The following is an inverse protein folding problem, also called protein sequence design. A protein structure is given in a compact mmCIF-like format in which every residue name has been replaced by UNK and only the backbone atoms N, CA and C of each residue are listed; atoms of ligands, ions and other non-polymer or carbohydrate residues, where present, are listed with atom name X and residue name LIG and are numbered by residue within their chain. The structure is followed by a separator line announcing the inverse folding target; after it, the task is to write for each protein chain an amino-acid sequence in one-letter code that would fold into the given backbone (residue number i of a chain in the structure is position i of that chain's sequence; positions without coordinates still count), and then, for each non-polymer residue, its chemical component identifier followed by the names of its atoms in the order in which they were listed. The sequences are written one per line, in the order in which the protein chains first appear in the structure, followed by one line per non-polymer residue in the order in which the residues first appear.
data_IF_077687826196
#
_entry.id   IF_077687826196
#
_cell.length_a   1.000
_cell.length_b   1.000
_cell.length_c   1.000
_cell.angle_alpha   90.00
_cell.angle_beta   90.00
_cell.angle_gamma   90.00
#
_symmetry.space_group_name_H-M   'P 1'
#
loop_
_entity.id
_entity.type
_entity.pdbx_description
1 polymer ?
#
# COMPACT_ATOMS: atom_id res chain seq x y z
N UNK A 1 -23.41 18.71 24.05
CA UNK A 1 -24.67 18.95 24.46
C UNK A 1 -25.48 20.34 23.92
N UNK A 2 -26.25 19.99 23.06
CA UNK A 2 -26.93 20.96 22.74
C UNK A 2 -28.45 21.83 23.12
N UNK A 3 -28.85 22.35 23.55
CA UNK A 3 -30.20 22.96 24.30
C UNK A 3 -30.89 23.69 23.19
N UNK A 4 -32.17 23.09 22.41
CA UNK A 4 -33.22 23.74 21.64
C UNK A 4 -34.18 23.90 22.15
N UNK A 5 -35.10 24.81 21.99
CA UNK A 5 -36.35 24.74 22.40
C UNK A 5 -37.41 24.89 20.96
N UNK A 6 -38.15 24.11 20.91
CA UNK A 6 -38.60 23.82 19.60
C UNK A 6 -40.45 23.76 19.79
N UNK A 7 -41.28 23.95 18.81
CA UNK A 7 -42.82 23.82 18.72
C UNK A 7 -43.50 22.45 18.28
N UNK A 8 -43.68 21.41 18.61
CA UNK A 8 -44.25 20.35 17.99
C UNK A 8 -45.76 20.39 18.62
N UNK A 9 -46.81 20.06 17.15
CA UNK A 9 -48.59 19.93 17.41
C UNK A 9 -48.52 20.61 18.71
N UNK A 10 -48.82 21.70 18.07
CA UNK A 10 -49.01 23.04 18.88
C UNK A 10 -47.96 23.12 20.71
N UNK A 11 -47.52 22.63 21.24
CA UNK A 11 -46.84 22.58 22.30
C UNK A 11 -45.15 23.07 22.21
N UNK A 12 -44.74 23.75 23.09
CA UNK A 12 -43.47 24.21 23.32
C UNK A 12 -42.59 22.69 23.58
N UNK A 13 -41.42 22.16 23.33
CA UNK A 13 -40.72 21.25 24.12
C UNK A 13 -39.41 21.68 23.60
N UNK A 14 -38.49 21.34 25.06
CA UNK A 14 -37.00 21.49 25.15
C UNK A 14 -36.34 20.01 24.77
N UNK A 15 -35.80 20.15 23.89
CA UNK A 15 -34.95 19.05 23.31
C UNK A 15 -32.88 19.40 23.63
N UNK A 16 -32.85 17.84 23.91
CA UNK A 16 -31.10 17.89 23.90
C UNK A 16 -30.66 17.07 23.17
N UNK A 17 -29.62 17.17 22.91
CA UNK A 17 -29.18 16.60 21.43
C UNK A 17 -27.45 17.22 21.48
N UNK A 18 -26.55 16.20 21.39
CA UNK A 18 -24.70 16.17 20.80
C UNK A 18 -24.90 16.27 19.21
N UNK A 19 -25.91 16.72 18.81
CA UNK A 19 -26.33 16.98 17.35
C UNK A 19 -26.07 17.98 17.29
N UNK A 20 -25.76 18.98 16.11
CA UNK A 20 -26.19 20.89 15.77
C UNK A 20 -27.64 21.36 16.13
N UNK A 21 -27.67 21.72 16.29
CA UNK A 21 -28.97 23.04 16.85
C UNK A 21 -29.96 23.29 15.41
N UNK A 22 -29.28 23.37 14.04
CA UNK A 22 -30.00 23.29 12.67
C UNK A 22 -30.30 21.40 12.81
N UNK A 23 -29.98 20.57 13.00
CA UNK A 23 -29.95 19.05 12.77
C UNK A 23 -31.31 19.26 13.76
N UNK A 24 -31.26 19.51 15.27
CA UNK A 24 -32.56 19.58 15.96
C UNK A 24 -33.69 20.10 15.39
N UNK A 25 -33.72 21.13 15.20
CA UNK A 25 -34.67 21.99 14.77
C UNK A 25 -35.11 21.44 13.25
N UNK A 26 -34.60 20.50 12.48
CA UNK A 26 -35.33 20.23 11.13
C UNK A 26 -35.98 18.52 11.79
N UNK A 27 -35.21 18.20 12.59
CA UNK A 27 -35.41 16.30 13.56
C UNK A 27 -37.27 17.13 14.06
N UNK A 28 -37.12 18.46 14.37
CA UNK A 28 -38.52 19.07 14.79
C UNK A 28 -39.22 19.36 14.19
N UNK A 29 -38.83 19.81 12.91
CA UNK A 29 -40.32 20.29 11.99
C UNK A 29 -40.62 19.29 11.28
N UNK A 30 -39.83 18.26 10.94
CA UNK A 30 -40.32 16.89 10.20
C UNK A 30 -41.12 15.94 11.44
N UNK A 31 -40.81 15.69 12.39
CA UNK A 31 -42.27 15.13 13.24
C UNK A 31 -43.36 16.00 13.33
N UNK A 32 -43.13 17.65 13.09
CA UNK A 32 -44.67 17.91 13.09
C UNK A 32 -45.34 17.66 11.74
N UNK A 33 -44.58 18.12 11.03
CA UNK A 33 -45.14 17.43 9.57
C UNK A 33 -45.93 16.22 9.63
N UNK A 34 -45.20 15.25 9.92
CA UNK A 34 -45.50 14.06 10.03
C UNK A 34 -46.94 14.15 11.10
N UNK A 35 -46.74 14.69 12.11
CA UNK A 35 -48.51 14.26 13.21
C UNK A 35 -49.28 15.38 11.97
N UNK A 36 -49.16 16.42 11.66
CA UNK A 36 -50.16 17.07 10.84
C UNK A 36 -50.80 16.34 9.59
N UNK A 37 -49.92 15.68 9.16
CA UNK A 37 -50.18 14.74 7.88
C UNK A 37 -51.37 13.88 8.35
N UNK A 38 -50.69 12.86 9.66
CA UNK A 38 -51.89 12.09 10.22
C UNK A 38 -52.86 12.67 10.37
N UNK A 39 -52.51 13.56 10.95
CA UNK A 39 -53.94 14.65 11.64
C UNK A 39 -55.05 14.92 10.62
N UNK A 40 -54.47 15.09 9.36
CA UNK A 40 -55.20 15.94 7.98
C UNK A 40 -56.03 14.33 7.56
N UNK A 41 -55.28 13.07 7.57
CA UNK A 41 -56.00 12.02 6.97
C UNK A 41 -57.39 11.60 7.78
N UNK A 42 -57.18 11.62 8.96
CA UNK A 42 -58.17 11.13 9.93
C UNK A 42 -59.40 12.29 9.98
N UNK A 43 -60.75 10.83 10.26
CA UNK A 43 -62.23 11.72 10.78
C UNK A 43 -62.02 11.41 12.11
N UNK A 44 -61.95 12.66 12.50
CA UNK A 44 -62.41 12.77 14.40
C UNK A 44 -61.23 11.90 15.07
N UNK A 45 -59.97 11.95 14.71
CA UNK A 45 -59.34 10.77 15.46
C UNK A 45 -58.52 11.79 17.28
N UNK A 46 -58.90 10.88 17.75
CA UNK A 46 -58.28 10.71 19.42
C UNK A 46 -56.50 11.32 19.53
N UNK A 47 -56.41 12.60 19.85
CA UNK A 47 -54.53 13.06 20.16
C UNK A 47 -53.65 12.24 20.28
N UNK A 48 -53.94 10.92 20.88
CA UNK A 48 -53.06 10.01 21.17
C UNK A 48 -52.91 8.82 20.18
N UNK A 49 -53.93 8.89 19.20
CA UNK A 49 -53.61 7.78 18.60
C UNK A 49 -53.03 8.42 16.78
N UNK A 50 -53.46 9.70 16.96
CA UNK A 50 -52.82 10.49 15.58
C UNK A 50 -51.26 10.40 16.34
N UNK A 51 -50.45 10.44 17.57
CA UNK A 51 -49.58 10.67 17.73
C UNK A 51 -48.62 9.03 17.33
N UNK A 52 -49.38 8.18 18.09
CA UNK A 52 -48.78 6.88 17.61
C UNK A 52 -48.53 6.27 16.31
N UNK A 53 -49.45 6.53 15.66
CA UNK A 53 -49.54 6.57 14.01
C UNK A 53 -48.67 7.62 13.03
N UNK A 54 -48.31 8.61 13.68
CA UNK A 54 -46.78 9.30 13.31
C UNK A 54 -46.17 8.84 13.64
N UNK A 55 -45.75 8.46 14.93
CA UNK A 55 -44.50 7.61 15.04
C UNK A 55 -44.08 6.16 14.43
N UNK A 56 -45.38 5.59 14.43
CA UNK A 56 -45.22 4.41 13.54
C UNK A 56 -44.45 4.54 11.88
N UNK A 57 -45.69 5.52 11.11
CA UNK A 57 -44.99 5.99 9.91
C UNK A 57 -43.88 6.30 9.87
N UNK A 58 -43.23 7.23 10.76
CA UNK A 58 -41.36 7.87 11.03
C UNK A 58 -40.83 6.49 10.93
N UNK A 59 -40.85 5.43 12.29
CA UNK A 59 -40.09 4.33 12.58
C UNK A 59 -40.29 3.42 11.13
N UNK A 60 -41.14 3.07 10.47
CA UNK A 60 -41.27 2.41 9.14
C UNK A 60 -40.68 3.14 7.80
N UNK A 61 -40.54 4.11 7.47
CA UNK A 61 -39.40 4.86 6.71
C UNK A 61 -38.46 4.43 6.89
N UNK A 62 -37.82 4.67 8.52
CA UNK A 62 -36.42 4.63 9.32
C UNK A 62 -35.92 3.14 9.01
N UNK A 63 -36.75 2.40 9.20
CA UNK A 63 -36.82 0.75 8.98
C UNK A 63 -36.45 0.28 7.21
N UNK A 64 -37.64 1.41 6.14
CA UNK A 64 -36.82 0.89 5.04
C UNK A 64 -36.00 1.49 3.88
N UNK A 65 -35.74 2.81 4.59
CA UNK A 65 -34.61 3.38 4.61
C UNK A 65 -33.35 2.65 4.73
N UNK A 66 -33.12 2.18 6.54
CA UNK A 66 -32.24 1.45 6.73
C UNK A 66 -31.76 -0.07 5.56
N UNK A 67 -33.16 -0.76 5.75
CA UNK A 67 -33.19 -2.03 4.49
C UNK A 67 -32.55 -2.00 3.39
N UNK A 68 -32.63 -0.55 2.73
CA UNK A 68 -32.56 0.00 1.32
C UNK A 68 -30.95 0.11 1.30
N UNK A 69 -30.34 0.73 2.52
CA UNK A 69 -28.61 0.65 2.65
C UNK A 69 -27.83 -0.36 2.54
N UNK A 70 -28.83 -1.66 4.00
CA UNK A 70 -28.05 -2.65 3.65
C UNK A 70 -28.38 -3.71 2.25
N UNK A 71 -29.49 -3.51 2.13
CA UNK A 71 -29.19 -3.92 0.19
C UNK A 71 -28.30 -3.52 -0.92
N UNK A 72 -27.98 -2.23 -0.82
CA UNK A 72 -26.69 -1.71 -1.61
C UNK A 72 -25.80 -1.92 -1.04
N UNK A 73 -25.14 -2.23 -0.32
CA UNK A 73 -24.31 -2.57 0.53
C UNK A 73 -23.70 -4.22 0.17
N UNK A 74 -24.86 -5.02 0.36
CA UNK A 74 -25.18 -6.09 0.24
C UNK A 74 -24.92 -6.16 -1.22
N UNK A 75 -25.62 -5.31 -2.09
CA UNK A 75 -25.18 -6.05 -3.46
C UNK A 75 -23.78 -5.11 -3.88
N UNK A 76 -23.31 -4.45 -3.36
CA UNK A 76 -21.53 -3.92 -3.43
C UNK A 76 -20.46 -5.27 -3.28
N UNK A 77 -21.41 -5.40 -2.27
CA UNK A 77 -20.12 -7.03 -1.76
C UNK A 77 -20.50 -7.84 -2.53
N UNK A 78 -22.22 -8.45 -3.14
CA UNK A 78 -21.64 -9.04 -3.56
C UNK A 78 -21.17 -9.43 -5.11
N UNK A 79 -20.98 -8.19 -6.37
CA UNK A 79 -20.32 -7.92 -6.59
C UNK A 79 -18.78 -7.43 -6.49
N UNK A 80 -18.10 -7.38 -5.21
CA UNK A 80 -16.55 -7.89 -5.26
C UNK A 80 -16.48 -9.32 -4.89
N UNK A 81 -17.19 -9.58 -4.13
CA UNK A 81 -16.96 -11.64 -4.08
C UNK A 81 -17.08 -12.05 -5.44
N UNK A 82 -18.20 -11.93 -6.65
CA UNK A 82 -17.64 -12.27 -8.26
C UNK A 82 -16.44 -11.54 -8.79
N UNK A 83 -16.23 -10.38 -8.26
CA UNK A 83 -14.81 -10.00 -9.05
C UNK A 83 -13.26 -10.91 -8.03
N UNK A 84 -13.49 -10.81 -7.13
CA UNK A 84 -12.75 -11.45 -6.25
C UNK A 84 -12.54 -13.64 -7.10
N UNK A 85 -13.70 -13.58 -7.07
CA UNK A 85 -13.86 -15.32 -7.26
C UNK A 85 -13.19 -15.61 -8.76
N UNK A 86 -13.76 -14.79 -9.84
CA UNK A 86 -12.70 -14.59 -11.38
C UNK A 86 -11.60 -14.28 -10.90
N UNK A 87 -11.04 -13.25 -10.36
CA UNK A 87 -9.77 -13.23 -10.01
C UNK A 87 -8.90 -14.57 -9.61
N UNK A 88 -9.65 -15.09 -8.68
CA UNK A 88 -8.82 -16.45 -7.79
C UNK A 88 -8.79 -17.55 -9.19
N UNK A 89 -9.92 -17.63 -9.86
CA UNK A 89 -9.54 -18.70 -11.40
C UNK A 89 -8.98 -18.31 -12.06
N UNK A 90 -8.62 -17.08 -12.00
CA UNK A 90 -7.08 -16.77 -13.27
C UNK A 90 -6.33 -17.30 -12.72
N UNK A 91 -6.06 -16.65 -11.63
CA UNK A 91 -4.53 -17.50 -10.86
C UNK A 91 -4.74 -18.79 -10.59
N UNK A 92 -5.52 -19.29 -10.41
CA UNK A 92 -5.66 -21.03 -9.94
C UNK A 92 -5.19 -21.44 -11.54
N UNK A 93 -5.88 -21.40 -12.82
CA UNK A 93 -4.96 -21.54 -14.32
C UNK A 93 -3.82 -20.96 -14.61
N UNK A 94 -3.56 -19.94 -14.12
CA UNK A 94 -1.81 -19.48 -14.37
C UNK A 94 -1.12 -20.61 -13.55
N UNK A 95 -1.18 -20.66 -12.15
CA UNK A 95 -0.33 -21.50 -11.55
C UNK A 95 -0.79 -23.25 -11.70
N UNK A 96 -1.88 -23.44 -12.56
CA UNK A 96 -1.97 -24.74 -13.28
C UNK A 96 -1.02 -24.79 -14.58
N UNK A 97 -1.00 -23.83 -15.08
CA UNK A 97 -0.17 -23.85 -16.66
C UNK A 97 1.54 -23.70 -16.17
N UNK A 98 1.85 -23.34 -15.22
CA UNK A 98 3.08 -22.79 -14.51
C UNK A 98 3.81 -24.33 -13.98
N UNK A 99 2.66 -24.76 -12.58
CA UNK A 99 3.17 -26.54 -12.60
C UNK A 99 3.35 -27.17 -13.88
N UNK A 100 1.84 -27.44 -14.86
CA UNK A 100 2.21 -28.28 -15.92
C UNK A 100 3.99 -28.00 -16.79
N UNK A 101 4.25 -26.39 -17.27
CA UNK A 101 5.38 -25.91 -17.38
C UNK A 101 6.41 -26.55 -16.66
N UNK A 102 6.60 -26.25 -15.26
CA UNK A 102 7.56 -27.03 -14.43
C UNK A 102 7.54 -28.77 -14.88
N UNK A 103 6.81 -29.27 -14.43
CA UNK A 103 6.73 -30.89 -14.76
C UNK A 103 7.16 -30.79 -16.40
N UNK A 104 7.09 -30.37 -17.12
CA UNK A 104 7.42 -30.25 -18.90
C UNK A 104 8.85 -30.14 -18.63
N UNK A 105 9.39 -29.16 -18.39
CA UNK A 105 10.82 -28.91 -17.63
C UNK A 105 11.46 -29.99 -17.07
N UNK A 106 11.32 -31.16 -16.00
CA UNK A 106 11.30 -32.16 -15.43
C UNK A 106 11.41 -33.28 -16.55
N UNK A 107 10.20 -33.38 -17.34
CA UNK A 107 10.04 -34.55 -17.79
C UNK A 107 11.13 -34.50 -19.22
N UNK A 108 11.19 -33.06 -19.64
CA UNK A 108 12.34 -32.97 -20.83
C UNK A 108 13.90 -33.31 -20.48
N UNK A 109 13.78 -34.03 -19.36
CA UNK A 109 15.22 -33.72 -18.80
C UNK A 109 16.20 -32.35 -18.50
N UNK A 110 16.03 -32.04 -17.45
CA UNK A 110 17.04 -30.78 -16.97
C UNK A 110 18.34 -31.40 -17.27
N UNK A 111 19.14 -30.69 -17.98
CA UNK A 111 20.33 -29.89 -18.25
C UNK A 111 21.05 -32.07 -18.51
N UNK A 112 21.33 -32.07 -19.72
CA UNK A 112 22.45 -33.21 -19.95
C UNK A 112 23.34 -33.48 -19.68
N UNK A 113 23.65 -34.41 -18.95
CA UNK A 113 24.87 -34.95 -18.03
C UNK A 113 25.82 -34.10 -18.32
N UNK A 114 25.97 -34.90 -19.47
CA UNK A 114 27.60 -34.30 -20.22
C UNK A 114 27.69 -32.74 -20.38
N UNK A 115 26.61 -31.90 -20.62
CA UNK A 115 26.19 -30.47 -20.93
C UNK A 115 26.64 -29.76 -19.00
N UNK A 116 26.14 -30.55 -18.52
CA UNK A 116 26.66 -30.26 -16.41
C UNK A 116 28.01 -29.93 -16.31
N UNK A 117 28.49 -31.72 -16.93
CA UNK A 117 29.88 -31.78 -17.10
C UNK A 117 30.65 -30.87 -17.23
N UNK A 118 30.54 -30.20 -18.78
CA UNK A 118 31.06 -29.27 -19.35
C UNK A 118 31.21 -27.68 -18.68
N UNK A 119 30.19 -27.17 -18.40
CA UNK A 119 29.94 -26.38 -17.75
C UNK A 119 30.34 -26.48 -16.13
N UNK A 120 30.75 -27.31 -15.80
CA UNK A 120 31.53 -27.48 -14.22
C UNK A 120 33.03 -27.57 -14.52
N UNK A 121 33.86 -27.90 -15.65
CA UNK A 121 34.61 -27.81 -16.01
C UNK A 121 34.98 -26.35 -16.62
N UNK A 122 34.50 -25.57 -17.63
CA UNK A 122 34.60 -24.39 -17.79
C UNK A 122 34.50 -23.26 -16.45
N UNK A 123 33.65 -23.96 -15.27
CA UNK A 123 33.96 -22.72 -14.53
C UNK A 123 35.28 -23.46 -14.20
N UNK A 124 35.73 -24.20 -13.51
CA UNK A 124 36.79 -24.83 -12.72
C UNK A 124 38.28 -23.89 -13.35
N UNK A 125 38.23 -24.32 -15.04
CA UNK A 125 38.98 -23.08 -15.62
C UNK A 125 39.08 -21.53 -15.43
N UNK A 126 38.09 -21.35 -15.53
CA UNK A 126 37.94 -19.81 -15.40
C UNK A 126 37.98 -19.19 -14.07
N UNK A 127 37.77 -20.29 -12.95
CA UNK A 127 38.62 -19.91 -11.18
C UNK A 127 40.32 -20.08 -11.07
N UNK A 128 40.06 -20.80 -11.82
CA UNK A 128 42.17 -20.50 -12.15
C UNK A 128 42.13 -19.96 -12.70
N UNK A 129 41.77 -18.88 -14.03
CA UNK A 129 42.40 -18.34 -14.63
C UNK A 129 42.60 -16.91 -13.69
N UNK A 130 41.05 -16.58 -13.15
CA UNK A 130 40.98 -15.87 -12.30
C UNK A 130 42.24 -15.52 -11.11
N UNK A 131 42.05 -16.63 -10.47
CA UNK A 131 43.57 -17.01 -9.67
C UNK A 131 45.07 -16.57 -10.20
N UNK A 132 45.38 -17.02 -11.40
CA UNK A 132 46.47 -16.53 -12.47
C UNK A 132 46.63 -14.93 -12.12
N UNK A 133 45.10 -14.46 -12.49
CA UNK A 133 45.28 -12.69 -13.03
C UNK A 133 45.67 -12.32 -11.78
N UNK A 134 44.80 -12.21 -10.24
CA UNK A 134 44.85 -11.94 -9.20
C UNK A 134 46.32 -11.96 -8.74
N UNK A 135 46.79 -13.11 -9.33
CA UNK A 135 48.09 -13.32 -8.35
C UNK A 135 49.44 -12.66 -9.36
N UNK A 136 49.21 -12.19 -10.49
CA UNK A 136 49.75 -11.31 -11.52
C UNK A 136 50.03 -9.54 -10.95
N UNK A 137 48.14 -9.86 -11.16
CA UNK A 137 47.98 -8.32 -10.51
C UNK A 137 48.49 -7.75 -8.67
N UNK A 138 48.99 -8.51 -8.02
CA UNK A 138 49.36 -8.39 -6.91
C UNK A 138 50.61 -8.38 -6.89
N UNK A 139 51.73 -9.44 -7.99
CA UNK A 139 53.11 -8.54 -8.52
C UNK A 139 53.08 -7.25 -8.75
N UNK A 140 52.57 -6.69 -9.73
CA UNK A 140 52.29 -5.78 -10.29
C UNK A 140 52.16 -4.36 -8.97
N UNK A 141 51.46 -4.94 -8.63
CA UNK A 141 51.32 -3.46 -7.55
C UNK A 141 52.52 -3.56 -6.68
N UNK A 142 53.12 -4.74 -6.16
CA UNK A 142 54.14 -4.69 -5.26
C UNK A 142 55.57 -3.98 -6.27
N UNK A 143 55.58 -4.48 -7.11
CA UNK A 143 56.49 -3.84 -8.36
C UNK A 143 56.53 -2.44 -8.39
N UNK A 144 55.00 -1.68 -8.60
CA UNK A 144 54.88 -0.25 -8.86
C UNK A 144 54.96 0.31 -7.40
N UNK A 145 54.78 -0.25 -6.19
CA UNK A 145 55.45 0.40 -4.95
C UNK A 145 56.56 0.47 -4.54
N UNK A 146 57.10 -0.50 -5.08
CA UNK A 146 59.12 -0.48 -5.33
C UNK A 146 59.53 0.47 -6.29
N UNK A 147 58.67 0.62 -7.70
CA UNK A 147 59.01 1.75 -8.36
C UNK A 147 58.67 2.98 -8.09
N UNK A 148 57.83 3.24 -7.42
CA UNK A 148 57.03 4.69 -6.79
C UNK A 148 58.19 4.77 -5.53
N UNK A 149 58.45 3.66 -4.60
CA UNK A 149 59.67 4.27 -3.65
C UNK A 149 61.33 4.80 -4.32
N UNK A 150 61.98 3.98 -5.22
CA UNK A 150 63.04 4.21 -5.89
C UNK A 150 62.38 5.41 -6.68
N UNK A 151 61.50 6.02 -7.13
CA UNK A 151 61.40 7.38 -7.71
C UNK A 151 61.59 8.66 -6.57
N UNK A 152 60.47 8.39 -5.60
CA UNK A 152 60.83 9.09 -4.02
C UNK A 152 62.04 9.34 -3.78
N UNK A 153 62.62 8.90 -3.65
CA UNK A 153 64.57 8.74 -3.10
C UNK A 153 65.54 9.46 -4.17
N UNK A 154 64.90 8.91 -5.72
CA UNK A 154 65.83 9.78 -6.61
C UNK A 154 65.01 11.58 -6.83
N UNK A 155 63.98 11.63 -6.18
CA UNK A 155 63.16 12.75 -6.17
C UNK A 155 63.74 13.81 -5.26
N UNK A 156 64.06 13.24 -3.70
CA UNK A 156 65.27 13.37 -2.57
C UNK A 156 66.70 13.87 -3.02
N UNK A 157 67.11 12.95 -3.75
CA UNK A 157 68.34 13.00 -3.95
C UNK A 157 68.68 14.42 -5.31
N UNK A 158 67.66 14.59 -6.59
CA UNK A 158 67.77 15.51 -7.05
C UNK A 158 67.73 17.01 -6.46
N UNK A 159 67.21 16.90 -5.54
CA UNK A 159 66.48 18.36 -4.77
C UNK A 159 67.60 18.92 -3.82
N UNK A 160 68.16 17.65 -3.10
CA UNK A 160 69.73 18.19 -2.41
C UNK A 160 70.87 18.30 -3.33
N UNK A 161 71.14 17.96 -4.47
CA UNK A 161 71.85 18.06 -5.40
C UNK A 161 71.87 19.80 -5.86
N UNK A 162 70.30 19.91 -6.17
CA UNK A 162 70.31 21.44 -6.85
C UNK A 162 70.33 22.20 -5.58
N UNK A 163 69.82 22.07 -4.08
CA UNK A 163 70.54 22.95 -3.23
C UNK A 163 71.88 23.22 -2.89
N UNK A 164 72.52 22.07 -2.77
CA UNK A 164 74.29 21.81 -2.37
C UNK A 164 74.33 23.16 -3.94
N UNK A 165 74.45 22.53 -5.23
CA UNK A 165 74.30 23.45 -6.38
C UNK A 165 74.34 25.53 -6.07
N UNK A 166 73.20 25.52 -6.04
CA UNK A 166 72.44 26.95 -5.59
C UNK A 166 73.48 27.72 -4.37
N UNK A 167 74.30 26.38 -3.11
CA UNK A 167 74.96 27.11 -1.95
C UNK A 167 76.26 27.39 -2.75
N UNK A 168 76.46 26.56 -3.78
CA UNK A 168 78.03 26.95 -4.60
C UNK A 168 78.26 28.37 -5.58
N UNK A 169 76.95 28.07 -5.90
CA UNK A 169 76.75 29.56 -6.65
C UNK A 169 76.64 30.72 -5.87
N UNK A 170 76.16 30.65 -4.58
CA UNK A 170 75.96 31.74 -4.09
C UNK A 170 77.10 32.13 -3.21
N UNK A 171 78.49 31.36 -2.99
CA UNK A 171 79.43 31.79 -2.35
C UNK A 171 80.61 32.26 -3.31
#
# INVERSE_FOLDING_TARGET
MNKVTVHIFGREYSLMSDKSKEFIIRVASYVDDEINKVASELKNPVRDDILILACNNIAEKFLLEQSKDIAKENNSLNKTIENLQRENASLMLELEQKDVRLKSYEMSGGIDPQELAKIEKEKAQQRETVKKLNDQIEKYKILNDEIQSKFYELQMKLAKLEQENEDLKNN
#
